data_IF_647890701051
#
_entry.id   IF_647890701051
#
_cell.length_a   1.000
_cell.length_b   1.000
_cell.length_c   1.000
_cell.angle_alpha   90.00
_cell.angle_beta   90.00
_cell.angle_gamma   90.00
#
_symmetry.space_group_name_H-M   'P 1'
#
loop_
_entity.id
_entity.type
_entity.pdbx_description
1 polymer ?
#
# COMPACT_ATOMS: atom_id res chain seq x y z
N UNK A 1 -22.77 -10.02 60.86
CA UNK A 1 -23.61 -9.16 59.94
C UNK A 1 -22.65 -8.78 59.17
N UNK A 2 -21.43 -8.93 59.27
CA UNK A 2 -20.54 -7.62 58.34
C UNK A 2 -19.61 -8.94 56.91
N UNK A 3 -19.86 -10.01 57.57
CA UNK A 3 -19.53 -11.00 56.34
C UNK A 3 -20.31 -11.04 55.28
N UNK A 4 -21.72 -10.84 55.41
CA UNK A 4 -22.98 -10.93 54.50
C UNK A 4 -22.53 -9.97 53.20
N UNK A 5 -22.26 -8.46 53.63
CA UNK A 5 -22.33 -6.89 53.37
C UNK A 5 -21.26 -7.51 52.39
N UNK A 6 -19.91 -7.58 52.82
CA UNK A 6 -18.71 -8.25 51.56
C UNK A 6 -18.65 -8.94 50.55
N UNK A 7 -19.52 -10.06 50.79
CA UNK A 7 -19.74 -10.81 49.67
C UNK A 7 -20.49 -10.30 48.57
N UNK A 8 -21.94 -9.44 48.82
CA UNK A 8 -22.42 -8.56 47.87
C UNK A 8 -21.38 -7.71 47.55
N UNK A 9 -20.78 -6.45 48.60
CA UNK A 9 -20.25 -5.84 47.45
C UNK A 9 -19.06 -6.26 46.30
N UNK A 10 -18.74 -7.49 46.34
CA UNK A 10 -17.67 -7.75 45.29
C UNK A 10 -18.46 -8.39 44.62
N UNK A 11 -19.71 -9.35 44.75
CA UNK A 11 -20.28 -10.12 43.87
C UNK A 11 -20.89 -8.84 42.85
N UNK A 12 -21.11 -7.74 43.16
CA UNK A 12 -21.43 -6.56 42.47
C UNK A 12 -20.50 -6.16 41.83
N UNK A 13 -19.59 -5.53 42.21
CA UNK A 13 -18.08 -5.26 41.62
C UNK A 13 -17.57 -6.03 40.90
N UNK A 14 -17.61 -7.24 40.61
CA UNK A 14 -17.09 -8.21 39.81
C UNK A 14 -17.95 -8.59 38.79
N UNK A 15 -19.21 -8.48 39.01
CA UNK A 15 -20.36 -8.32 37.79
C UNK A 15 -20.26 -6.95 36.91
N UNK A 16 -20.39 -5.66 37.84
CA UNK A 16 -19.72 -4.35 36.91
C UNK A 16 -18.69 -4.45 36.28
N UNK A 17 -17.58 -5.20 36.75
CA UNK A 17 -16.59 -4.91 35.62
C UNK A 17 -16.34 -6.18 34.73
N UNK A 18 -17.03 -6.96 34.52
CA UNK A 18 -17.34 -8.15 33.82
C UNK A 18 -18.70 -7.57 32.26
N UNK A 19 -19.53 -6.46 33.15
CA UNK A 19 -20.19 -5.90 32.01
C UNK A 19 -19.69 -5.17 31.31
N UNK A 20 -18.77 -3.99 31.71
CA UNK A 20 -18.11 -2.53 31.36
C UNK A 20 -17.00 -3.60 30.02
N UNK A 21 -16.53 -4.78 30.51
CA UNK A 21 -15.49 -5.30 29.60
C UNK A 21 -16.33 -5.51 28.56
N UNK A 22 -17.36 -6.25 28.32
CA UNK A 22 -17.98 -7.09 27.44
C UNK A 22 -18.38 -5.78 26.38
N UNK A 23 -19.70 -4.52 26.87
CA UNK A 23 -19.52 -3.15 26.07
C UNK A 23 -18.43 -2.93 25.52
N UNK A 24 -17.19 -2.80 26.10
CA UNK A 24 -16.23 -2.09 25.81
C UNK A 24 -15.62 -2.83 24.46
N UNK A 25 -15.74 -4.39 24.28
CA UNK A 25 -15.16 -5.07 23.30
C UNK A 25 -16.67 -5.37 22.46
N UNK A 26 -17.45 -4.99 22.05
CA UNK A 26 -18.63 -4.53 21.39
C UNK A 26 -18.72 -3.68 20.65
N UNK A 27 -18.34 -2.16 21.17
CA UNK A 27 -18.03 -1.06 20.55
C UNK A 27 -16.97 -1.18 19.77
N UNK A 28 -15.32 -1.60 20.15
CA UNK A 28 -14.22 -1.64 19.08
C UNK A 28 -14.44 -2.52 18.17
N UNK A 29 -15.72 -4.06 18.36
CA UNK A 29 -15.36 -4.65 17.06
C UNK A 29 -16.76 -4.04 15.86
N UNK A 30 -17.40 -2.84 16.26
CA UNK A 30 -18.22 -2.32 15.42
C UNK A 30 -17.55 -1.71 14.44
N UNK A 31 -16.74 -0.73 15.42
CA UNK A 31 -15.89 0.61 14.82
C UNK A 31 -14.89 -0.12 13.28
N UNK A 32 -14.17 -1.35 14.15
CA UNK A 32 -13.58 -2.03 13.11
C UNK A 32 -14.32 -2.58 11.79
N UNK A 33 -15.23 -2.78 11.92
CA UNK A 33 -16.71 -3.38 10.78
C UNK A 33 -16.97 -2.19 9.69
N UNK A 34 -16.98 -1.04 10.18
CA UNK A 34 -17.80 -0.21 9.44
C UNK A 34 -16.02 0.55 8.87
N UNK A 35 -15.02 0.48 9.74
CA UNK A 35 -13.67 0.73 8.56
C UNK A 35 -13.27 -0.02 7.17
N UNK A 36 -13.50 -1.37 7.55
CA UNK A 36 -13.39 -2.84 6.39
C UNK A 36 -14.59 -2.10 5.88
N UNK A 37 -15.55 -1.75 6.30
CA UNK A 37 -17.08 -1.87 5.52
C UNK A 37 -16.49 -0.42 4.16
N UNK A 38 -15.91 0.55 4.65
CA UNK A 38 -15.86 2.35 3.98
C UNK A 38 -14.16 1.57 2.95
N UNK A 39 -13.08 1.00 3.94
CA UNK A 39 -12.28 0.62 2.83
C UNK A 39 -12.73 -0.27 1.70
N UNK A 40 -14.00 -1.09 1.93
CA UNK A 40 -13.74 -1.85 0.37
C UNK A 40 -14.89 -1.08 -0.19
N UNK A 41 -15.22 0.22 0.16
CA UNK A 41 -16.45 0.85 -0.73
C UNK A 41 -15.87 1.83 -1.49
N UNK A 42 -14.41 2.45 -0.60
CA UNK A 42 -13.34 3.56 -0.98
C UNK A 42 -11.82 3.19 -2.27
N UNK A 43 -12.09 1.51 -2.29
CA UNK A 43 -10.76 1.30 -2.94
C UNK A 43 -10.64 0.95 -3.95
N UNK A 44 -9.59 0.98 -4.98
CA UNK A 44 -9.44 0.04 -6.26
C UNK A 44 -9.10 -1.18 -5.97
N UNK A 45 -9.57 -2.47 -6.35
CA UNK A 45 -8.88 -3.46 -6.75
C UNK A 45 -8.32 -3.63 -7.43
N UNK A 46 -6.73 -4.08 -7.18
CA UNK A 46 -5.90 -4.58 -8.07
C UNK A 46 -6.05 -6.03 -8.90
N UNK A 47 -6.39 -6.29 -10.14
CA UNK A 47 -6.61 -7.39 -10.89
C UNK A 47 -5.23 -8.59 -10.79
N UNK A 48 -3.97 -7.80 -11.15
CA UNK A 48 -2.93 -8.54 -11.83
C UNK A 48 -1.78 -7.87 -10.64
N UNK A 49 -0.92 -8.67 -10.32
CA UNK A 49 0.51 -8.10 -9.86
C UNK A 49 2.18 -8.24 -10.99
N UNK A 50 1.96 -8.74 -12.28
CA UNK A 50 2.98 -8.64 -12.88
C UNK A 50 2.64 -7.64 -14.23
N UNK A 51 3.89 -6.90 -14.41
CA UNK A 51 3.72 -6.80 -15.92
C UNK A 51 3.42 -7.26 -16.86
N UNK A 52 3.08 -6.46 -18.03
CA UNK A 52 2.52 -6.56 -19.38
C UNK A 52 0.84 -7.38 -19.40
N UNK A 53 0.39 -7.20 -18.35
CA UNK A 53 -1.36 -7.35 -18.26
C UNK A 53 -1.79 -6.54 -18.35
N UNK A 54 -2.10 -5.68 -18.99
CA UNK A 54 -2.73 -4.48 -19.16
C UNK A 54 -2.99 -3.85 -18.07
N UNK A 55 -3.83 -2.74 -18.29
CA UNK A 55 -3.60 -1.66 -17.08
C UNK A 55 -4.83 -0.87 -16.68
N UNK A 56 -5.95 -1.87 -17.33
CA UNK A 56 -7.46 -1.51 -16.77
C UNK A 56 -8.01 -1.30 -15.39
N UNK A 57 -7.48 -1.93 -14.35
CA UNK A 57 -7.58 -2.23 -12.91
C UNK A 57 -6.60 -1.03 -12.48
N UNK A 58 -5.70 0.22 -13.53
CA UNK A 58 -4.98 0.74 -12.44
C UNK A 58 -5.24 2.14 -13.29
N UNK A 59 -6.66 2.21 -14.07
CA UNK A 59 -7.01 3.70 -14.84
C UNK A 59 -7.42 4.92 -13.52
N UNK A 60 -7.21 4.55 -12.92
CA UNK A 60 -8.47 5.58 -11.12
C UNK A 60 -7.03 6.19 -10.93
N UNK A 61 -6.11 5.65 -10.96
CA UNK A 61 -4.94 6.28 -11.00
C UNK A 61 -4.33 7.31 -11.80
N UNK A 62 -4.75 7.18 -12.93
CA UNK A 62 -4.62 8.29 -14.13
C UNK A 62 -5.62 9.75 -13.72
N UNK A 63 -6.39 9.67 -12.51
CA UNK A 63 -7.30 11.10 -12.33
C UNK A 63 -6.32 11.32 -10.92
N UNK A 64 -5.75 10.20 -10.22
CA UNK A 64 -5.64 10.72 -8.75
C UNK A 64 -4.45 11.16 -9.30
N UNK A 65 -3.29 10.76 -9.86
CA UNK A 65 -1.94 11.00 -10.29
C UNK A 65 -1.51 12.39 -11.17
N UNK A 66 -3.42 13.20 -11.44
CA UNK A 66 -3.13 13.90 -12.82
C UNK A 66 -2.49 15.02 -11.98
N UNK A 67 -0.87 15.63 -13.14
CA UNK A 67 -0.51 16.79 -12.93
C UNK A 67 0.83 16.45 -11.67
N UNK A 68 0.79 15.11 -11.43
CA UNK A 68 1.59 15.25 -10.36
C UNK A 68 3.16 14.71 -11.19
N UNK A 69 4.04 15.23 -11.14
CA UNK A 69 5.76 15.28 -11.09
C UNK A 69 6.17 14.36 -10.75
N UNK A 70 6.35 13.83 -9.75
CA UNK A 70 7.20 12.82 -9.12
C UNK A 70 6.04 11.81 -8.01
N UNK A 71 6.44 10.43 -7.89
CA UNK A 71 5.85 9.69 -7.30
C UNK A 71 6.78 8.62 -7.04
N UNK A 72 6.58 8.48 -5.50
CA UNK A 72 7.44 7.78 -4.71
C UNK A 72 6.29 6.46 -4.75
N UNK A 73 7.71 5.18 -5.06
CA UNK A 73 7.06 3.96 -4.79
C UNK A 73 7.81 3.11 -3.79
N UNK A 74 6.92 3.23 -2.67
CA UNK A 74 8.05 2.08 -1.42
C UNK A 74 7.41 0.78 -1.45
N UNK A 75 8.19 0.18 -0.71
CA UNK A 75 8.08 -1.58 -0.08
C UNK A 75 7.94 -1.78 1.36
N UNK A 76 6.81 -2.52 1.66
CA UNK A 76 6.94 -2.50 3.16
C UNK A 76 8.07 -3.13 3.73
N UNK A 77 8.52 -4.30 2.79
CA UNK A 77 10.16 -5.09 3.21
C UNK A 77 10.87 -5.03 2.20
N UNK A 78 11.96 -4.88 2.35
CA UNK A 78 13.25 -5.56 0.94
C UNK A 78 13.23 -6.86 0.39
N UNK A 79 12.66 -7.43 -0.64
CA UNK A 79 12.79 -8.80 -0.90
C UNK A 79 11.36 -9.21 -1.13
N UNK A 80 10.33 -8.84 -0.79
CA UNK A 80 8.82 -9.43 -1.16
C UNK A 80 9.00 -9.35 -2.70
N UNK A 81 8.65 -10.53 -3.26
CA UNK A 81 8.43 -10.81 -4.73
C UNK A 81 7.54 -10.21 -5.13
N UNK A 82 6.00 -10.24 -4.54
CA UNK A 82 5.01 -9.19 -5.07
C UNK A 82 4.91 -8.01 -5.37
N UNK A 83 6.11 -7.55 -4.42
CA UNK A 83 6.09 -5.70 -3.95
C UNK A 83 6.95 -5.23 -5.43
N UNK A 84 7.86 -6.03 -5.86
CA UNK A 84 8.74 -5.90 -7.01
C UNK A 84 8.19 -5.87 -8.37
N UNK A 85 7.36 -7.20 -8.71
CA UNK A 85 6.28 -7.73 -9.39
C UNK A 85 5.20 -6.40 -9.76
N UNK A 86 4.73 -5.46 -8.49
CA UNK A 86 3.64 -4.72 -8.69
C UNK A 86 4.31 -3.30 -8.88
N UNK A 87 5.46 -3.03 -8.45
CA UNK A 87 6.11 -2.04 -8.79
C UNK A 87 6.70 -1.77 -10.23
N UNK A 88 7.23 -3.19 -11.28
CA UNK A 88 7.45 -3.05 -11.74
C UNK A 88 5.98 -2.40 -13.20
N UNK A 89 5.20 -3.20 -12.86
CA UNK A 89 3.82 -2.89 -13.53
C UNK A 89 3.33 -1.71 -13.49
N UNK A 90 3.47 -0.77 -12.05
CA UNK A 90 3.64 0.55 -12.15
C UNK A 90 4.34 1.35 -12.60
N UNK A 91 5.30 1.04 -12.85
CA UNK A 91 6.75 1.52 -13.85
C UNK A 91 6.17 1.72 -15.45
N UNK A 92 5.55 0.72 -15.82
CA UNK A 92 5.39 0.25 -17.10
C UNK A 92 4.17 1.43 -17.32
N UNK A 93 3.35 1.15 -16.04
CA UNK A 93 1.83 2.39 -16.74
C UNK A 93 2.03 3.56 -16.23
N UNK A 94 3.01 4.38 -15.68
CA UNK A 94 3.70 5.36 -15.34
C UNK A 94 4.22 5.88 -16.73
N UNK A 95 5.08 4.83 -16.96
CA UNK A 95 5.87 5.29 -18.04
C UNK A 95 5.07 5.32 -19.39
N UNK A 96 4.38 4.10 -19.49
CA UNK A 96 3.94 4.02 -20.91
C UNK A 96 2.35 5.39 -21.49
N UNK A 97 1.14 4.76 -20.24
CA UNK A 97 0.19 5.28 -19.83
C UNK A 97 0.03 7.07 -19.35
N UNK A 98 1.15 7.19 -18.61
CA UNK A 98 1.43 8.76 -18.00
C UNK A 98 2.31 9.61 -18.37
N UNK A 99 3.58 9.22 -18.64
CA UNK A 99 4.35 9.74 -19.52
C UNK A 99 5.94 10.35 -18.54
N UNK A 100 5.64 9.42 -17.81
CA UNK A 100 7.25 9.60 -16.61
C UNK A 100 8.03 9.09 -17.61
N UNK A 101 9.38 9.86 -17.12
CA UNK A 101 10.37 9.80 -18.18
C UNK A 101 11.81 9.80 -16.96
N UNK A 102 11.86 9.40 -15.91
CA UNK A 102 12.89 9.30 -14.53
C UNK A 102 12.60 8.21 -13.77
N UNK A 103 13.42 7.85 -13.02
CA UNK A 103 13.33 6.66 -12.40
C UNK A 103 14.30 6.97 -11.19
N UNK A 104 14.27 7.35 -10.07
CA UNK A 104 15.61 7.33 -8.69
C UNK A 104 14.99 6.07 -8.23
N UNK A 105 16.38 5.43 -8.13
CA UNK A 105 16.42 3.94 -7.24
C UNK A 105 17.09 4.67 -6.25
N UNK A 106 16.25 4.01 -5.05
CA UNK A 106 17.17 3.60 -3.65
C UNK A 106 18.32 2.90 -3.98
N UNK A 107 19.35 3.55 -4.45
CA UNK A 107 20.81 3.41 -4.40
C UNK A 107 21.74 4.37 -4.75
N UNK A 108 23.08 4.36 -4.42
CA UNK A 108 24.01 5.45 -5.21
C UNK A 108 23.85 5.85 -6.26
N UNK A 109 24.06 7.04 -6.70
CA UNK A 109 24.18 7.31 -7.93
C UNK A 109 25.53 6.34 -8.77
N UNK A 110 26.37 6.34 -8.42
CA UNK A 110 27.67 5.21 -8.53
C UNK A 110 26.99 3.75 -9.16
N UNK A 111 25.91 3.20 -8.40
CA UNK A 111 25.81 2.25 -8.60
C UNK A 111 24.12 2.29 -9.88
N UNK A 112 23.92 3.60 -9.92
CA UNK A 112 22.40 3.80 -10.56
C UNK A 112 23.38 4.18 -12.53
N UNK A 113 24.39 4.75 -12.50
CA UNK A 113 25.01 5.11 -13.61
C UNK A 113 24.93 3.64 -14.69
N UNK A 114 25.81 2.15 -14.27
CA UNK A 114 26.10 1.49 -15.39
C UNK A 114 24.67 0.69 -15.20
N UNK A 115 23.66 0.21 -14.75
CA UNK A 115 21.99 0.63 -14.79
C UNK A 115 21.59 1.43 -15.93
N UNK A 116 21.80 2.77 -16.22
CA UNK A 116 21.54 4.06 -17.07
C UNK A 116 22.31 3.26 -18.47
N UNK A 117 23.33 3.43 -18.22
CA UNK A 117 24.18 3.36 -19.65
C UNK A 117 23.75 1.65 -20.08
N UNK A 118 23.24 0.31 -19.48
CA UNK A 118 22.56 -0.49 -19.82
C UNK A 118 21.59 -0.73 -20.64
N UNK A 119 20.38 0.37 -20.04
CA UNK A 119 18.97 0.72 -20.52
C UNK A 119 19.57 1.72 -21.83
N UNK A 120 20.15 2.56 -21.89
CA UNK A 120 20.21 3.72 -23.21
C UNK A 120 21.04 2.89 -24.15
N UNK A 121 21.82 2.22 -23.90
CA UNK A 121 22.86 2.04 -25.20
C UNK A 121 22.90 0.33 -25.66
N UNK A 122 22.61 -0.62 -24.69
CA UNK A 122 22.56 -2.08 -25.08
C UNK A 122 21.49 -2.34 -25.36
N UNK A 123 20.37 -2.18 -25.74
CA UNK A 123 18.60 -2.06 -26.16
C UNK A 123 18.68 -1.50 -28.11
N UNK A 124 19.60 -1.61 -28.74
CA UNK A 124 19.41 -1.24 -30.66
C UNK A 124 18.23 -1.46 -30.92
N UNK A 125 17.68 -0.68 -31.81
CA UNK A 125 16.55 0.04 -32.56
C UNK A 125 15.23 0.14 -31.05
N UNK A 126 15.00 0.00 -29.94
CA UNK A 126 14.37 0.45 -29.20
C UNK A 126 14.70 2.10 -29.10
N UNK A 127 13.93 3.14 -29.56
CA UNK A 127 14.28 4.69 -29.28
C UNK A 127 13.78 4.47 -27.82
N UNK A 128 15.03 4.57 -26.60
CA UNK A 128 15.07 4.70 -25.24
C UNK A 128 14.24 6.02 -25.31
N UNK A 129 12.80 6.24 -24.52
CA UNK A 129 11.93 7.11 -24.26
C UNK A 129 12.74 7.93 -23.22
N UNK A 130 14.04 8.25 -23.07
CA UNK A 130 14.51 9.32 -22.37
C UNK A 130 14.31 8.54 -20.62
N UNK A 131 14.12 7.27 -20.31
CA UNK A 131 14.03 6.69 -18.79
C UNK A 131 15.20 7.03 -18.49
N UNK A 132 15.17 8.39 -17.47
CA UNK A 132 16.93 9.02 -16.99
C UNK A 132 17.00 7.80 -15.37
N UNK A 133 17.93 7.06 -15.43
CA UNK A 133 17.72 6.36 -13.78
C UNK A 133 19.33 7.15 -13.25
N UNK A 134 18.73 7.80 -11.93
CA UNK A 134 19.19 8.27 -10.87
C UNK A 134 19.43 8.02 -9.84
#
# INVERSE_FOLDING_TARGET
MKTISKYIFYVIFSSFFLLSVCLGQSAHVKHEKEIVAWLKSNSFPVKHLTAGKGFADLQPLKTILQEVQVVGLGESTHGTREMFQLKHRLLEFLALEMGFTAIALEASYAACQPINEYVLYHFPGLCPKQILII
#
